data_IF_747023528631
#
_entry.id   IF_747023528631
#
_cell.length_a   1.000
_cell.length_b   1.000
_cell.length_c   1.000
_cell.angle_alpha   90.00
_cell.angle_beta   90.00
_cell.angle_gamma   90.00
#
_symmetry.space_group_name_H-M   'P 1'
#
loop_
_entity.id
_entity.type
_entity.pdbx_description
1 polymer ?
#
# COMPACT_ATOMS: atom_id res chain seq x y z
N UNK A 1 -17.87 8.95 -11.52
CA UNK A 1 -16.65 9.93 -11.78
C UNK A 1 -15.42 10.02 -11.04
N UNK A 2 -14.27 10.79 -11.61
CA UNK A 2 -12.79 10.45 -10.88
C UNK A 2 -13.27 10.95 -9.06
N UNK A 3 -13.65 11.76 -9.19
CA UNK A 3 -13.70 12.64 -7.78
C UNK A 3 -14.87 11.59 -7.19
N UNK A 4 -15.56 10.20 -7.55
CA UNK A 4 -16.23 9.51 -6.48
C UNK A 4 -15.30 8.65 -6.18
N UNK A 5 -14.02 8.55 -6.93
CA UNK A 5 -13.05 7.37 -6.55
C UNK A 5 -12.14 8.12 -5.85
N UNK A 6 -11.89 8.96 -5.73
CA UNK A 6 -11.42 9.64 -4.91
C UNK A 6 -12.03 9.64 -3.30
N UNK A 7 -12.97 10.48 -3.53
CA UNK A 7 -14.13 10.19 -2.32
C UNK A 7 -13.98 9.06 -1.52
N UNK A 8 -14.85 7.88 -2.36
CA UNK A 8 -14.57 6.56 -1.70
C UNK A 8 -13.06 6.15 -1.22
N UNK A 9 -12.06 6.54 -1.65
CA UNK A 9 -10.94 6.27 -1.05
C UNK A 9 -10.62 7.02 0.46
N UNK A 10 -11.54 7.93 0.50
CA UNK A 10 -11.01 8.78 1.72
C UNK A 10 -12.25 9.20 2.56
N UNK A 11 -13.63 10.00 2.59
CA UNK A 11 -14.46 10.01 3.53
C UNK A 11 -15.49 8.91 3.08
N UNK A 12 -15.36 8.23 2.06
CA UNK A 12 -16.23 6.88 2.01
C UNK A 12 -15.58 5.82 2.48
N UNK A 13 -14.35 5.90 2.85
CA UNK A 13 -13.77 4.88 3.42
C UNK A 13 -13.95 5.09 4.97
N UNK A 14 -13.70 6.43 5.12
CA UNK A 14 -14.13 7.07 6.98
C UNK A 14 -15.90 6.64 7.40
N UNK A 15 -16.97 7.05 6.56
CA UNK A 15 -17.90 6.37 6.70
C UNK A 15 -18.31 4.91 6.51
N UNK A 16 -17.26 4.32 5.92
CA UNK A 16 -17.52 2.64 6.14
C UNK A 16 -17.54 2.25 7.63
N UNK A 17 -16.22 2.87 8.02
CA UNK A 17 -15.69 2.96 9.50
C UNK A 17 -16.62 3.36 10.46
N UNK A 18 -17.44 3.94 10.05
CA UNK A 18 -18.50 4.48 11.19
C UNK A 18 -17.86 5.76 11.62
N UNK A 19 -16.99 6.96 11.21
CA UNK A 19 -16.38 7.98 11.46
C UNK A 19 -16.32 9.16 10.68
N UNK A 20 -16.50 10.01 11.23
CA UNK A 20 -16.46 11.38 11.19
C UNK A 20 -15.45 11.95 10.94
N UNK A 21 -14.36 12.07 12.19
CA UNK A 21 -13.57 12.05 12.49
C UNK A 21 -12.04 12.29 11.73
N UNK A 22 -12.40 11.41 10.43
CA UNK A 22 -11.07 11.26 9.05
C UNK A 22 -11.60 11.20 7.70
N UNK A 23 -10.74 11.46 6.71
CA UNK A 23 -10.73 11.52 5.61
C UNK A 23 -11.07 12.68 5.21
N UNK A 24 -11.20 13.53 5.68
CA UNK A 24 -11.44 15.24 5.18
C UNK A 24 -10.21 16.35 6.32
N UNK A 25 -10.12 16.97 5.36
CA UNK A 25 -8.75 18.10 5.69
C UNK A 25 -10.03 19.17 6.18
N UNK A 26 -10.01 19.62 7.38
CA UNK A 26 -11.24 20.51 8.67
C UNK A 26 -10.69 20.34 10.01
N UNK A 27 -10.68 21.58 10.49
CA UNK A 27 -10.53 21.29 12.07
C UNK A 27 -11.46 20.44 12.43
N UNK A 28 -10.94 19.77 13.68
CA UNK A 28 -11.47 18.77 14.49
C UNK A 28 -11.51 17.67 13.76
N UNK A 29 -11.06 16.91 12.63
CA UNK A 29 -10.45 15.79 12.00
C UNK A 29 -9.02 15.51 12.34
N UNK A 30 -8.62 14.48 12.08
CA UNK A 30 -7.29 13.82 12.60
C UNK A 30 -6.77 14.16 11.62
N UNK A 31 -5.31 14.59 11.83
CA UNK A 31 -4.07 14.77 10.76
C UNK A 31 -4.19 13.81 9.99
N UNK A 32 -4.55 13.19 9.53
CA UNK A 32 -4.17 11.81 8.56
C UNK A 32 -4.29 12.39 6.93
N UNK A 33 -2.93 12.55 7.07
CA UNK A 33 -2.61 13.65 5.57
C UNK A 33 -1.48 12.78 4.84
N UNK A 34 -1.52 12.76 3.29
CA UNK A 34 -0.18 12.40 2.50
C UNK A 34 -0.63 13.70 1.73
N UNK A 35 1.19 13.84 1.54
CA UNK A 35 2.03 15.02 0.80
C UNK A 35 2.29 14.34 -0.82
N UNK A 36 1.85 14.20 -1.80
CA UNK A 36 2.57 14.28 -2.95
C UNK A 36 2.88 15.07 -3.89
N UNK A 37 4.19 14.53 -4.41
CA UNK A 37 5.13 15.69 -5.37
C UNK A 37 4.51 15.53 -6.73
N UNK A 38 4.07 16.53 -6.73
CA UNK A 38 3.22 16.73 -8.28
C UNK A 38 4.81 16.61 -9.14
N UNK A 39 5.70 16.91 -8.77
CA UNK A 39 6.65 17.04 -10.00
C UNK A 39 7.24 15.91 -10.22
N UNK A 40 7.06 14.81 -9.66
CA UNK A 40 7.68 13.35 -9.60
C UNK A 40 7.68 13.18 -11.24
N UNK A 41 8.37 12.38 -11.79
CA UNK A 41 8.68 12.05 -13.27
C UNK A 41 6.91 11.16 -13.48
N UNK A 42 6.42 10.55 -12.59
CA UNK A 42 4.90 9.53 -12.67
C UNK A 42 4.18 10.48 -12.63
N UNK A 43 4.07 11.74 -12.25
CA UNK A 43 2.77 12.88 -12.31
C UNK A 43 2.87 13.26 -13.33
N UNK A 44 4.12 13.50 -14.76
CA UNK A 44 4.20 14.56 -15.72
C UNK A 44 3.90 13.83 -16.97
N UNK A 45 2.88 14.51 -17.73
CA UNK A 45 2.54 16.06 -17.27
C UNK A 45 1.52 16.06 -16.72
N UNK A 46 1.81 17.19 -15.37
CA UNK A 46 0.61 17.51 -14.33
C UNK A 46 -0.54 18.11 -14.41
N UNK A 47 -1.39 17.59 -15.82
CA UNK A 47 -2.40 19.11 -15.83
C UNK A 47 -3.33 18.65 -15.00
N UNK A 48 -3.92 17.34 -14.64
CA UNK A 48 -5.11 17.12 -13.59
C UNK A 48 -4.40 16.08 -12.50
N UNK A 49 -4.10 17.08 -11.35
CA UNK A 49 -3.07 16.53 -10.09
C UNK A 49 -3.61 14.90 -9.98
N UNK A 50 -5.23 15.30 -9.59
CA UNK A 50 -6.26 14.57 -9.06
C UNK A 50 -5.72 12.93 -9.89
N UNK A 51 -6.26 13.17 -11.44
CA UNK A 51 -6.35 12.05 -12.16
C UNK A 51 -4.62 11.48 -12.52
N UNK A 52 -3.40 12.20 -12.56
CA UNK A 52 -2.46 11.74 -12.42
C UNK A 52 -2.00 10.97 -10.87
N UNK A 53 -2.95 11.24 -10.08
CA UNK A 53 -2.50 10.58 -8.61
C UNK A 53 -3.31 8.99 -8.92
N UNK A 54 -4.42 9.48 -9.51
CA UNK A 54 -5.01 7.84 -9.74
C UNK A 54 -5.13 6.95 -10.60
N UNK A 55 -4.43 7.18 -11.39
CA UNK A 55 -4.22 6.57 -12.66
C UNK A 55 -2.62 6.33 -13.12
N UNK A 56 -1.55 7.05 -12.30
CA UNK A 56 -0.37 7.17 -12.80
C UNK A 56 0.72 7.43 -11.77
N UNK A 57 0.34 7.86 -11.09
CA UNK A 57 1.41 7.88 -9.48
C UNK A 57 2.01 6.89 -9.02
N UNK A 58 2.72 6.59 -8.80
CA UNK A 58 3.45 5.28 -7.70
C UNK A 58 3.76 5.85 -6.54
N UNK A 59 4.06 5.23 -5.57
CA UNK A 59 4.26 5.53 -4.09
C UNK A 59 5.63 6.40 -4.49
N UNK A 60 6.38 5.99 -5.38
CA UNK A 60 7.31 6.77 -5.20
C UNK A 60 7.10 8.51 -5.48
N UNK A 61 6.18 9.11 -5.77
CA UNK A 61 5.41 10.13 -5.62
C UNK A 61 5.01 10.87 -4.22
N UNK A 62 4.52 10.42 -3.58
CA UNK A 62 4.36 10.19 -2.00
C UNK A 62 5.75 10.62 -1.29
N UNK A 63 5.35 11.93 -0.63
CA UNK A 63 7.03 12.55 0.09
C UNK A 63 6.86 12.43 1.32
N UNK A 64 5.52 12.63 2.29
CA UNK A 64 5.10 12.58 3.76
C UNK A 64 4.05 12.05 3.84
N UNK A 65 3.21 11.12 4.88
CA UNK A 65 2.50 10.40 5.11
C UNK A 65 2.52 11.07 6.63
N UNK A 66 1.53 11.51 7.50
CA UNK A 66 0.89 11.54 8.88
C UNK A 66 -0.12 10.70 9.01
N UNK A 67 -0.26 10.14 10.55
CA UNK A 67 -1.53 9.67 10.77
C UNK A 67 -1.37 9.78 12.07
N UNK A 68 -2.15 11.07 12.64
CA UNK A 68 -3.05 11.44 14.02
C UNK A 68 -1.80 12.26 14.07
N UNK A 69 -1.18 13.40 12.96
CA UNK A 69 -0.35 14.52 13.28
C UNK A 69 1.32 13.75 13.79
N UNK A 70 1.44 12.54 13.84
CA UNK A 70 2.40 11.77 13.39
C UNK A 70 2.97 11.54 12.18
N UNK A 71 4.09 12.15 11.89
CA UNK A 71 4.98 11.60 10.17
C UNK A 71 5.21 9.86 10.34
N UNK A 72 4.89 9.31 9.69
CA UNK A 72 5.18 8.47 9.18
C UNK A 72 6.02 7.81 8.07
N UNK A 73 5.71 8.76 6.95
CA UNK A 73 7.04 8.67 6.20
C UNK A 73 7.25 9.97 5.54
N UNK A 74 8.48 10.46 5.50
CA UNK A 74 9.15 11.34 5.66
C UNK A 74 10.59 11.56 4.17
N UNK A 75 10.11 12.17 3.11
CA UNK A 75 11.20 12.40 2.32
C UNK A 75 11.21 11.07 1.41
N UNK A 76 9.86 10.29 1.27
CA UNK A 76 9.38 9.12 0.26
C UNK A 76 9.97 7.83 1.04
N UNK A 77 10.65 7.79 2.54
CA UNK A 77 11.36 7.05 3.58
C UNK A 77 10.23 6.35 4.69
N UNK A 78 9.86 5.30 4.66
CA UNK A 78 8.61 4.59 5.65
C UNK A 78 9.89 4.91 7.27
N UNK A 79 9.07 5.34 8.16
CA UNK A 79 9.54 5.76 9.56
C UNK A 79 10.01 4.86 10.32
N UNK A 80 8.36 3.57 10.26
CA UNK A 80 7.80 3.00 11.32
C UNK A 80 7.69 1.39 11.34
N UNK A 81 8.65 1.27 9.99
CA UNK A 81 9.06 -0.27 9.48
C UNK A 81 10.56 -0.42 9.13
N UNK A 82 11.24 -1.01 9.48
CA UNK A 82 12.60 -2.14 9.47
C UNK A 82 12.01 -3.34 7.97
N UNK A 83 12.18 -2.49 6.43
CA UNK A 83 11.99 -2.69 5.67
C UNK A 83 12.45 -4.34 5.56
N UNK A 84 14.18 -4.34 6.02
CA UNK A 84 15.10 -5.29 5.78
C UNK A 84 14.90 -6.73 6.42
N UNK A 85 14.33 -6.49 7.92
CA UNK A 85 13.87 -7.34 8.82
C UNK A 85 12.76 -7.68 8.67
N UNK A 86 11.35 -7.32 8.09
CA UNK A 86 10.12 -7.46 7.23
C UNK A 86 10.21 -8.45 6.29
N UNK A 87 11.33 -8.09 5.44
CA UNK A 87 11.66 -9.18 4.57
C UNK A 87 11.63 -10.54 4.66
N UNK A 88 12.69 -10.27 5.47
CA UNK A 88 13.60 -11.68 6.21
C UNK A 88 12.32 -12.54 7.49
N UNK A 89 11.87 -11.69 7.74
CA UNK A 89 11.09 -12.57 8.31
C UNK A 89 9.28 -13.19 7.44
N UNK A 90 9.05 -12.40 6.48
CA UNK A 90 8.17 -13.05 5.62
C UNK A 90 8.77 -14.37 4.53
N UNK A 91 9.89 -14.08 4.47
CA UNK A 91 10.60 -14.96 3.92
C UNK A 91 10.47 -16.17 4.42
N UNK A 92 10.98 -16.24 5.72
CA UNK A 92 10.49 -17.58 7.08
C UNK A 92 9.63 -18.00 6.80
N UNK A 93 8.37 -16.91 6.91
CA UNK A 93 6.73 -17.16 6.61
C UNK A 93 6.57 -17.84 5.53
N UNK A 94 6.96 -17.43 4.68
CA UNK A 94 6.64 -18.72 2.97
C UNK A 94 7.14 -19.77 3.11
N UNK A 95 8.28 -19.91 3.73
CA UNK A 95 9.25 -21.32 3.71
C UNK A 95 8.32 -22.06 4.69
N UNK A 96 7.69 -21.80 5.70
CA UNK A 96 6.42 -22.50 6.80
C UNK A 96 5.58 -23.03 6.11
N UNK A 97 5.18 -21.62 5.53
CA UNK A 97 3.37 -21.97 4.59
C UNK A 97 4.05 -23.15 3.78
N UNK A 98 4.95 -23.01 2.71
CA UNK A 98 4.91 -24.14 2.14
C UNK A 98 5.25 -25.33 2.27
N UNK A 99 6.29 -25.90 3.14
CA UNK A 99 6.04 -27.34 4.20
C UNK A 99 4.77 -27.53 4.69
N UNK A 100 3.67 -26.85 4.97
CA UNK A 100 2.62 -27.25 5.32
C UNK A 100 1.09 -27.07 3.84
N UNK A 101 1.83 -26.97 3.14
CA UNK A 101 1.10 -27.28 1.57
C UNK A 101 0.46 -28.51 1.36
N UNK A 102 1.58 -29.70 1.64
CA UNK A 102 1.43 -31.22 0.89
C UNK A 102 -0.03 -31.53 2.26
N UNK A 103 0.37 -30.92 3.15
CA UNK A 103 -0.96 -31.15 4.17
C UNK A 103 -1.64 -30.71 4.42
N UNK A 104 -2.22 -29.38 4.08
CA UNK A 104 -3.39 -28.76 3.25
C UNK A 104 -4.00 -28.53 1.95
N UNK A 105 -3.37 -29.26 1.36
CA UNK A 105 -3.93 -29.55 -0.11
C UNK A 105 -4.49 -31.26 -0.21
N UNK A 106 -6.15 -30.66 -0.99
CA UNK A 106 -6.82 -32.09 -0.62
C UNK A 106 -6.43 -33.52 -1.59
N UNK A 107 -5.09 -33.24 -2.08
CA UNK A 107 -4.55 -34.36 -3.19
C UNK A 107 -3.05 -34.33 -2.54
N UNK A 108 -2.61 -33.94 -1.54
CA UNK A 108 -1.01 -34.32 -0.99
C UNK A 108 0.09 -33.32 -1.98
N UNK A 109 -0.09 -32.22 -2.64
CA UNK A 109 0.23 -31.71 -3.88
C UNK A 109 1.58 -31.35 -2.76
N UNK A 110 2.50 -31.00 -3.59
CA UNK A 110 3.79 -30.23 -2.98
C UNK A 110 3.97 -28.61 -3.99
N UNK A 111 4.32 -27.31 -2.79
CA UNK A 111 4.29 -25.84 -3.52
C UNK A 111 4.95 -25.94 -4.90
N UNK A 112 5.82 -26.80 -5.25
CA UNK A 112 6.28 -26.86 -6.56
C UNK A 112 5.55 -27.18 -7.54
N UNK A 113 4.55 -28.42 -7.40
CA UNK A 113 3.73 -28.95 -8.37
C UNK A 113 2.30 -27.85 -8.34
N UNK A 114 1.86 -27.21 -7.49
CA UNK A 114 0.89 -26.27 -7.14
C UNK A 114 1.34 -24.74 -8.20
N UNK A 115 2.22 -24.53 -7.79
CA UNK A 115 2.97 -23.24 -8.52
C UNK A 115 4.92 -23.23 -8.32
N UNK A 116 4.80 -24.04 -9.44
CA UNK A 116 6.04 -24.29 -10.36
C UNK A 116 6.85 -22.69 -10.38
N UNK A 117 8.38 -22.89 -9.89
CA UNK A 117 9.11 -21.83 -10.33
C UNK A 117 9.19 -21.86 -12.31
N UNK A 118 8.73 -20.32 -12.87
CA UNK A 118 8.71 -19.86 -14.14
C UNK A 118 9.82 -20.26 -14.75
N UNK A 119 11.14 -20.32 -13.59
CA UNK A 119 12.61 -20.53 -14.47
C UNK A 119 12.84 -21.75 -13.62
N UNK A 120 13.03 -22.76 -14.06
CA UNK A 120 13.99 -24.40 -12.95
C UNK A 120 15.35 -23.80 -13.76
N UNK A 121 16.17 -23.45 -12.56
CA UNK A 121 17.46 -23.67 -12.41
C UNK A 121 18.03 -25.20 -12.42
N UNK A 122 18.68 -26.01 -13.72
CA UNK A 122 19.10 -26.99 -13.52
C UNK A 122 20.56 -26.65 -13.19
#
# INVERSE_FOLDING_TARGET
RLADVFAASTVGGAKALGRDDIGRLSPGCKADIVLVDCTAPAMQPCRDPLRSLVFSASDRAVRHVYVDGRPVVREGRVLTIDHAAAAASLAEAQLRAMATIPRNDWAGRSADELSPPTLRWT
#
